data_IF_577641442019
#
_entry.id   IF_577641442019
#
_cell.length_a   1.000
_cell.length_b   1.000
_cell.length_c   1.000
_cell.angle_alpha   90.00
_cell.angle_beta   90.00
_cell.angle_gamma   90.00
#
_symmetry.space_group_name_H-M   'P 1'
#
loop_
_entity.id
_entity.type
_entity.pdbx_description
1 polymer ?
#
# COMPACT_ATOMS: atom_id res chain seq x y z
N UNK A 1 -43.84 -12.11 3.90
CA UNK A 1 -42.87 -11.91 4.44
C UNK A 1 -41.41 -13.09 4.39
N UNK A 2 -40.89 -12.91 3.35
CA UNK A 2 -39.93 -14.07 2.95
C UNK A 2 -38.90 -14.38 3.90
N UNK A 3 -38.61 -15.42 3.95
CA UNK A 3 -37.49 -16.05 4.50
C UNK A 3 -36.02 -16.28 3.90
N UNK A 4 -36.38 -15.82 2.77
CA UNK A 4 -35.37 -15.78 1.64
C UNK A 4 -34.62 -13.85 1.70
N UNK A 5 -35.53 -13.13 2.51
CA UNK A 5 -34.94 -12.41 2.25
C UNK A 5 -33.50 -11.64 3.89
N UNK A 6 -33.45 -12.44 4.65
CA UNK A 6 -32.99 -12.52 5.92
C UNK A 6 -31.79 -12.87 5.75
N UNK A 7 -31.79 -14.27 4.65
CA UNK A 7 -30.49 -14.94 4.44
C UNK A 7 -29.47 -14.29 3.51
N UNK A 8 -30.07 -13.27 2.70
CA UNK A 8 -29.48 -12.31 1.33
C UNK A 8 -28.61 -11.55 2.90
N UNK A 9 -29.00 -10.58 4.05
CA UNK A 9 -28.81 -9.81 4.73
C UNK A 9 -27.37 -10.30 5.20
N UNK A 10 -27.55 -12.23 5.79
CA UNK A 10 -26.59 -12.10 6.39
C UNK A 10 -25.38 -13.44 5.55
N UNK A 11 -25.60 -13.27 4.23
CA UNK A 11 -24.84 -13.69 2.96
C UNK A 11 -23.67 -11.68 3.24
N UNK A 12 -24.67 -10.77 3.05
CA UNK A 12 -23.81 -9.20 2.59
C UNK A 12 -23.11 -8.94 4.12
N UNK A 13 -24.07 -9.47 5.12
CA UNK A 13 -22.70 -9.31 6.84
C UNK A 13 -21.68 -9.97 7.00
N UNK A 14 -22.00 -11.53 6.36
CA UNK A 14 -20.36 -12.11 6.19
C UNK A 14 -19.87 -12.16 5.33
N UNK A 15 -19.66 -11.09 4.24
CA UNK A 15 -18.97 -10.91 3.35
C UNK A 15 -18.28 -9.53 3.67
N UNK A 16 -18.31 -8.55 4.90
CA UNK A 16 -17.91 -7.64 5.57
C UNK A 16 -17.56 -8.18 6.85
N UNK A 17 -16.96 -9.23 6.91
CA UNK A 17 -15.72 -9.90 7.57
C UNK A 17 -14.79 -8.71 7.27
N UNK A 18 -14.25 -7.84 7.68
CA UNK A 18 -12.99 -7.50 7.82
C UNK A 18 -11.60 -8.44 7.36
N UNK A 19 -11.24 -8.44 5.77
CA UNK A 19 -10.06 -9.17 5.64
C UNK A 19 -9.16 -7.92 6.46
N UNK A 20 -8.92 -8.53 7.84
CA UNK A 20 -7.82 -6.92 8.34
C UNK A 20 -6.71 -7.94 7.48
N UNK A 21 -6.24 -7.08 6.51
CA UNK A 21 -4.97 -7.37 5.11
C UNK A 21 -4.10 -7.28 6.17
N UNK A 22 -3.00 -8.43 6.35
CA UNK A 22 -1.62 -8.45 7.06
C UNK A 22 -1.20 -7.27 6.41
N UNK A 23 -0.83 -6.29 7.60
CA UNK A 23 0.17 -4.80 7.06
C UNK A 23 1.56 -5.26 6.02
N UNK A 24 1.50 -4.57 4.89
CA UNK A 24 2.22 -5.19 3.86
C UNK A 24 2.66 -3.79 3.36
N UNK A 25 3.16 -2.69 4.19
CA UNK A 25 3.91 -1.52 3.87
C UNK A 25 5.18 -1.78 4.37
N UNK A 26 6.05 -1.99 3.93
CA UNK A 26 7.86 -2.12 3.77
C UNK A 26 8.57 -2.73 3.04
N UNK A 27 9.86 -2.82 3.53
CA UNK A 27 10.91 -4.25 2.78
C UNK A 27 10.65 -5.31 3.32
N UNK A 28 9.85 -6.11 2.76
CA UNK A 28 9.60 -7.64 3.17
C UNK A 28 10.94 -8.64 3.99
N UNK A 29 12.43 -8.07 3.07
CA UNK A 29 13.40 -8.65 3.73
C UNK A 29 14.16 -8.09 4.48
N UNK A 30 13.36 -6.76 4.92
CA UNK A 30 13.72 -6.20 6.26
C UNK A 30 12.35 -5.89 7.22
N UNK A 31 11.52 -7.04 7.48
CA UNK A 31 10.67 -6.24 8.81
C UNK A 31 10.53 -5.77 9.62
N UNK A 32 12.00 -5.12 9.63
CA UNK A 32 11.97 -3.55 10.80
C UNK A 32 11.22 -2.47 10.51
N UNK A 33 11.38 -2.53 8.55
CA UNK A 33 10.84 -1.74 8.15
C UNK A 33 9.58 -1.40 8.15
N UNK A 34 9.10 -2.83 8.13
CA UNK A 34 7.16 -3.29 7.91
C UNK A 34 6.71 -2.69 9.43
N UNK A 35 7.23 -2.52 10.82
CA UNK A 35 7.19 -2.31 11.99
C UNK A 35 6.98 -0.28 11.82
N UNK A 36 8.18 -0.36 11.32
CA UNK A 36 7.86 1.46 11.34
C UNK A 36 7.14 2.08 10.16
N UNK A 37 6.89 1.34 9.22
CA UNK A 37 6.08 1.78 8.49
C UNK A 37 4.20 1.65 8.93
N UNK A 38 4.22 0.35 9.62
CA UNK A 38 2.64 0.70 10.25
C UNK A 38 3.23 1.74 11.91
N UNK A 39 3.86 1.93 12.30
CA UNK A 39 4.32 2.79 13.45
C UNK A 39 3.65 4.39 12.92
N UNK A 40 4.27 4.70 11.65
CA UNK A 40 4.11 5.77 11.06
C UNK A 40 2.64 6.07 10.44
N UNK A 41 1.92 4.93 10.11
CA UNK A 41 0.56 4.97 10.09
C UNK A 41 -0.57 4.71 11.16
N UNK A 42 0.25 4.42 12.30
CA UNK A 42 -0.69 4.21 13.52
C UNK A 42 -1.78 4.68 13.77
N UNK A 43 -1.84 6.57 13.29
CA UNK A 43 -3.08 7.31 13.38
C UNK A 43 -3.73 7.71 11.97
N UNK A 44 -3.64 6.40 10.95
CA UNK A 44 -4.30 7.09 9.90
C UNK A 44 -5.51 5.91 10.40
N UNK A 45 -6.88 6.38 9.75
CA UNK A 45 -7.67 5.08 10.05
C UNK A 45 -8.55 4.79 8.60
N UNK A 46 -7.48 5.06 7.73
CA UNK A 46 -7.83 4.50 6.31
C UNK A 46 -6.44 3.19 5.87
N UNK A 47 -6.19 2.49 7.02
CA UNK A 47 -4.85 1.81 7.12
C UNK A 47 -5.19 0.96 5.59
N UNK A 48 -6.27 0.28 5.31
CA UNK A 48 -7.00 -1.02 4.22
C UNK A 48 -6.25 0.09 3.24
N UNK A 49 -6.82 1.41 2.75
CA UNK A 49 -5.81 2.40 2.05
C UNK A 49 -4.60 1.88 1.68
N UNK A 50 -3.98 2.76 2.35
CA UNK A 50 -2.67 2.71 3.00
C UNK A 50 -1.84 1.33 2.25
N UNK A 51 -2.69 0.38 2.96
CA UNK A 51 -1.87 -1.28 2.59
C UNK A 51 -2.42 -1.68 0.96
N UNK A 52 -3.73 -1.16 0.52
CA UNK A 52 -3.46 -1.22 -0.97
C UNK A 52 -2.57 -0.34 -2.11
N UNK A 53 -2.59 0.60 -1.95
CA UNK A 53 -1.14 1.35 -2.34
C UNK A 53 0.04 0.66 -1.82
N UNK A 54 0.54 0.11 -0.84
CA UNK A 54 1.65 -0.54 -0.70
C UNK A 54 1.98 -2.05 -1.79
N UNK A 55 1.19 -2.54 -1.50
CA UNK A 55 0.90 -4.06 -2.32
C UNK A 55 1.03 -3.33 -3.61
N UNK A 56 0.49 -2.75 -4.26
CA UNK A 56 0.66 -2.39 -5.98
C UNK A 56 2.17 -1.60 -6.40
N UNK A 57 2.74 -0.58 -5.46
CA UNK A 57 3.79 -0.63 -5.54
C UNK A 57 4.77 -1.55 -5.04
N UNK A 58 4.98 -2.18 -4.86
CA UNK A 58 5.48 -3.83 -4.45
C UNK A 58 5.35 -4.35 -5.90
N UNK A 59 4.30 -4.87 -6.43
CA UNK A 59 3.61 -5.43 -7.50
C UNK A 59 4.76 -4.82 -8.70
N UNK A 60 4.38 -3.64 -8.78
CA UNK A 60 5.58 -2.80 -9.99
C UNK A 60 6.69 -2.53 -10.07
N UNK A 61 7.23 -2.51 -8.78
CA UNK A 61 8.96 -2.92 -7.97
C UNK A 61 9.64 -4.41 -8.50
N UNK A 62 8.55 -5.64 -8.36
CA UNK A 62 8.68 -6.58 -8.65
C UNK A 62 9.24 -7.09 -10.51
N UNK A 63 7.79 -6.12 -11.14
CA UNK A 63 7.64 -6.32 -12.64
C UNK A 63 8.78 -4.92 -13.07
N UNK A 64 9.45 -3.72 -12.84
CA UNK A 64 10.76 -3.69 -13.00
C UNK A 64 11.95 -4.12 -12.79
N UNK A 65 11.73 -5.47 -11.16
CA UNK A 65 13.00 -5.86 -11.31
C UNK A 65 13.14 -7.17 -12.46
N UNK A 66 12.03 -7.61 -12.75
CA UNK A 66 12.13 -8.94 -14.11
C UNK A 66 12.38 -7.92 -15.58
N UNK A 67 13.12 -7.10 -15.06
CA UNK A 67 13.68 -6.28 -16.56
C UNK A 67 12.65 -6.53 -17.56
N UNK A 68 11.04 -6.41 -17.15
CA UNK A 68 10.14 -6.51 -18.56
C UNK A 68 9.98 -5.31 -19.37
N UNK A 69 9.90 -5.44 -20.20
CA UNK A 69 9.96 -3.98 -21.40
C UNK A 69 8.88 -3.30 -21.21
N UNK A 70 7.49 -3.37 -20.58
CA UNK A 70 6.52 -3.18 -20.43
C UNK A 70 6.27 -2.74 -18.82
N UNK A 71 7.95 -2.33 -17.81
CA UNK A 71 7.55 -2.20 -16.90
C UNK A 71 7.72 -0.85 -16.94
N UNK A 72 6.85 -0.06 -15.82
CA UNK A 72 6.41 1.22 -15.49
C UNK A 72 8.31 1.51 -14.97
N UNK A 73 9.23 3.27 -15.04
CA UNK A 73 10.17 3.22 -14.84
C UNK A 73 10.37 3.93 -13.08
N UNK A 74 11.12 3.89 -12.50
CA UNK A 74 11.13 3.63 -11.00
C UNK A 74 10.81 5.19 -10.72
N UNK A 75 10.83 6.43 -11.24
CA UNK A 75 9.91 7.78 -10.80
C UNK A 75 8.48 7.78 -11.16
N UNK A 76 8.46 6.79 -12.05
CA UNK A 76 6.50 6.25 -12.60
C UNK A 76 6.23 5.68 -10.86
N UNK A 77 6.72 4.43 -10.81
CA UNK A 77 6.29 3.87 -10.15
C UNK A 77 6.10 4.54 -8.49
N UNK A 78 7.11 5.34 -7.78
CA UNK A 78 6.83 6.32 -7.26
C UNK A 78 5.93 7.01 -7.09
N UNK A 79 5.54 7.98 -8.01
CA UNK A 79 4.88 9.20 -8.77
C UNK A 79 3.44 7.96 -8.11
N UNK A 80 3.22 7.54 -9.10
CA UNK A 80 1.28 6.32 -8.91
C UNK A 80 1.16 6.07 -7.42
N UNK A 81 2.44 5.48 -6.38
CA UNK A 81 2.31 5.27 -5.41
C UNK A 81 1.47 6.66 -4.35
N UNK A 82 2.60 7.48 -4.53
CA UNK A 82 1.87 8.84 -4.08
C UNK A 82 1.05 9.26 -4.19
N UNK A 83 0.49 9.36 -5.71
CA UNK A 83 -0.92 9.53 -6.13
C UNK A 83 -2.31 8.68 -5.22
N UNK A 84 -1.64 7.76 -5.57
CA UNK A 84 -2.85 6.61 -4.56
C UNK A 84 -2.58 7.20 -2.68
N UNK A 85 -1.75 7.34 -2.01
CA UNK A 85 -1.83 7.84 -1.27
C UNK A 85 -2.41 9.46 -1.06
N UNK A 86 -2.45 9.69 -1.99
CA UNK A 86 -3.18 11.11 -2.32
C UNK A 86 -4.43 11.30 -2.63
N UNK A 87 -5.50 10.11 -2.76
CA UNK A 87 -6.96 9.87 -2.68
C UNK A 87 -7.32 9.57 -1.54
N UNK A 88 -5.99 8.99 -0.71
CA UNK A 88 -7.12 9.43 1.19
C UNK A 88 -7.93 10.59 1.26
N UNK A 89 -8.93 10.34 2.05
CA UNK A 89 -9.85 11.62 2.81
C UNK A 89 -9.78 11.52 4.26
N UNK A 90 -8.57 11.13 4.79
CA UNK A 90 -8.25 11.01 6.01
C UNK A 90 -6.71 12.09 6.07
N UNK A 91 -7.00 13.45 6.61
CA UNK A 91 -5.79 14.29 6.96
C UNK A 91 -4.09 13.30 7.36
N UNK A 92 -4.15 13.29 8.21
CA UNK A 92 -2.87 12.05 8.81
C UNK A 92 -2.34 11.62 7.97
N UNK A 93 -2.98 10.72 6.78
CA UNK A 93 -2.13 10.06 5.39
C UNK A 93 -2.30 11.09 5.06
N UNK A 94 -2.60 12.34 4.20
CA UNK A 94 -2.15 13.24 3.55
C UNK A 94 -1.30 14.13 4.13
N UNK A 95 -1.23 14.30 5.67
CA UNK A 95 -0.24 15.31 6.33
C UNK A 95 1.22 14.60 6.52
N UNK A 96 0.75 13.33 7.12
CA UNK A 96 1.85 12.72 7.33
C UNK A 96 2.33 11.52 7.19
N UNK A 97 1.65 10.69 6.36
CA UNK A 97 2.00 9.09 6.20
C UNK A 97 2.64 9.34 4.78
N UNK A 98 1.75 10.16 3.73
CA UNK A 98 2.39 10.12 2.50
C UNK A 98 3.82 11.09 2.24
N UNK A 99 3.97 11.88 3.12
CA UNK A 99 5.25 12.39 2.78
C UNK A 99 6.17 11.67 3.65
N UNK A 100 6.48 10.94 4.50
CA UNK A 100 6.92 9.71 4.98
C UNK A 100 7.23 8.64 4.04
N UNK A 101 6.42 8.21 3.95
CA UNK A 101 6.44 6.92 2.51
C UNK A 101 6.78 7.80 1.32
N UNK A 102 6.81 8.64 0.97
CA UNK A 102 7.52 9.48 0.10
C UNK A 102 8.57 9.39 0.06
N UNK A 103 9.44 10.01 1.19
CA UNK A 103 10.81 9.85 1.64
C UNK A 103 11.46 8.45 1.59
N UNK A 104 10.77 7.62 1.81
CA UNK A 104 11.05 6.26 1.89
C UNK A 104 11.12 5.60 0.68
N UNK A 105 10.52 6.07 0.05
CA UNK A 105 10.34 5.41 -1.67
C UNK A 105 11.76 5.82 -2.28
N UNK A 106 11.73 7.44 -2.61
CA UNK A 106 12.30 7.94 -2.88
C UNK A 106 13.92 7.69 -2.33
N UNK A 107 14.25 7.20 -1.16
CA UNK A 107 15.74 6.24 -0.57
C UNK A 107 15.38 5.41 -1.36
N UNK A 108 14.46 4.10 -0.75
CA UNK A 108 14.67 3.19 -1.73
C UNK A 108 14.88 2.81 -3.32
N UNK A 109 14.27 4.03 -4.37
CA UNK A 109 14.68 3.99 -5.65
C UNK A 109 15.64 4.30 -5.77
N UNK A 110 16.61 5.39 -4.93
CA UNK A 110 17.87 5.98 -5.35
C UNK A 110 18.84 4.42 -4.97
N UNK A 111 18.63 3.63 -3.88
CA UNK A 111 19.95 2.63 -3.79
C UNK A 111 19.50 1.52 -4.76
N UNK A 112 18.15 1.37 -4.94
CA UNK A 112 18.42 0.39 -6.09
C UNK A 112 18.57 1.25 -7.71
N UNK A 113 18.94 2.02 -8.67
CA UNK A 113 19.48 3.02 -9.20
C UNK A 113 21.13 2.82 -8.82
N UNK A 114 21.89 2.92 -8.06
CA UNK A 114 23.12 2.26 -7.59
C UNK A 114 23.60 0.95 -7.39
N UNK A 115 22.96 0.04 -6.96
CA UNK A 115 22.86 -1.51 -6.70
C UNK A 115 22.44 -2.05 -8.13
N UNK A 116 23.53 -1.33 -8.98
CA UNK A 116 23.40 -2.43 -10.58
C UNK A 116 24.25 -2.91 -10.15
N UNK A 117 23.90 -4.59 -10.47
CA UNK A 117 24.34 -5.58 -10.27
C UNK A 117 24.57 -6.25 -11.85
#
# INVERSE_FOLDING_TARGET
>A
MHPLFYCLLIFTCLTHTANSEKWSCGLEAAGWTERVAEAVATYSEDKDHINGCCLKHDQDFREFKRWDITAPSLDEIDADFINCLGESEFKYTLYVVRPAFWAAARVHSFVMRFKVW
#
